data_IF_123998868204
#
_entry.id   IF_123998868204
#
_cell.length_a   1.000
_cell.length_b   1.000
_cell.length_c   1.000
_cell.angle_alpha   90.00
_cell.angle_beta   90.00
_cell.angle_gamma   90.00
#
_symmetry.space_group_name_H-M   'P 1'
#
loop_
_entity.id
_entity.type
_entity.pdbx_description
1 polymer ?
#
# COMPACT_ATOMS: atom_id res chain seq x y z
N UNK A 1 -24.75 -7.47 9.01
CA UNK A 1 -23.44 -7.89 8.49
C UNK A 1 -22.28 -8.05 10.51
N UNK A 2 -21.86 -8.57 10.59
CA UNK A 2 -20.81 -9.42 11.62
C UNK A 2 -19.70 -7.87 11.47
N UNK A 3 -19.13 -7.26 12.50
CA UNK A 3 -17.84 -6.70 12.22
C UNK A 3 -16.96 -7.99 12.79
N UNK A 4 -16.31 -8.30 11.96
CA UNK A 4 -15.11 -8.93 12.14
C UNK A 4 -14.27 -8.06 12.67
N UNK A 5 -13.83 -8.08 13.99
CA UNK A 5 -12.71 -7.35 14.53
C UNK A 5 -11.68 -7.90 14.55
N UNK A 6 -10.71 -7.48 13.11
CA UNK A 6 -9.59 -8.13 12.93
C UNK A 6 -8.67 -7.46 13.99
N UNK A 7 -7.59 -7.86 14.40
CA UNK A 7 -6.87 -7.38 15.85
C UNK A 7 -5.55 -6.85 14.79
N UNK A 8 -5.15 -5.53 15.73
CA UNK A 8 -4.78 -4.65 15.10
C UNK A 8 -3.11 -4.78 14.83
N UNK A 9 -2.44 -6.09 15.48
CA UNK A 9 -1.28 -6.52 15.27
C UNK A 9 -1.57 -7.34 13.83
N UNK A 10 -2.75 -8.07 13.41
CA UNK A 10 -2.36 -8.76 11.84
C UNK A 10 -2.49 -8.00 11.47
N UNK A 11 -3.13 -6.74 11.17
CA UNK A 11 -3.26 -5.39 10.11
C UNK A 11 -1.92 -4.80 10.05
N UNK A 12 -1.54 -4.32 10.76
CA UNK A 12 -0.15 -3.98 10.56
C UNK A 12 1.20 -4.95 10.25
N UNK A 13 1.27 -6.21 10.39
CA UNK A 13 1.93 -7.57 10.10
C UNK A 13 1.78 -7.42 8.68
N UNK A 14 0.65 -7.38 8.37
CA UNK A 14 0.47 -7.86 6.49
C UNK A 14 1.04 -6.51 6.17
N UNK A 15 0.49 -5.30 6.91
CA UNK A 15 1.51 -4.03 6.09
C UNK A 15 3.01 -3.86 5.94
N UNK A 16 3.10 -4.62 7.02
CA UNK A 16 4.84 -4.58 7.09
C UNK A 16 5.60 -5.63 5.73
N UNK A 17 4.82 -6.95 5.85
CA UNK A 17 4.68 -8.02 4.93
C UNK A 17 4.80 -7.28 3.46
N UNK A 18 4.08 -6.66 3.22
CA UNK A 18 3.62 -6.04 1.81
C UNK A 18 5.04 -5.02 1.62
N UNK A 19 5.33 -4.48 2.75
CA UNK A 19 6.70 -3.41 2.28
C UNK A 19 7.97 -3.71 2.12
N UNK A 20 8.14 -5.24 2.58
CA UNK A 20 9.31 -6.33 2.53
C UNK A 20 9.15 -6.96 1.00
N UNK A 21 7.79 -7.13 0.64
CA UNK A 21 7.69 -7.65 -0.71
C UNK A 21 8.15 -6.65 -1.92
N UNK A 22 7.64 -5.58 -1.65
CA UNK A 22 7.71 -4.36 -2.62
C UNK A 22 9.07 -4.47 -2.59
N UNK A 23 9.81 -4.28 -1.47
CA UNK A 23 11.73 -3.97 -1.38
C UNK A 23 12.41 -4.99 -2.50
N UNK A 24 11.62 -6.67 -2.42
CA UNK A 24 12.47 -7.22 -2.91
C UNK A 24 11.66 -6.56 -4.74
N UNK A 25 10.54 -6.27 -5.28
CA UNK A 25 10.02 -6.07 -6.34
C UNK A 25 10.77 -5.36 -6.99
N UNK A 26 11.29 -4.35 -6.03
CA UNK A 26 12.02 -2.81 -6.37
C UNK A 26 13.38 -3.32 -6.86
N UNK A 27 14.21 -4.31 -5.71
CA UNK A 27 15.48 -4.82 -6.05
C UNK A 27 15.28 -5.42 -7.56
N UNK A 28 14.32 -6.22 -7.47
CA UNK A 28 14.15 -7.04 -9.03
C UNK A 28 14.10 -5.99 -10.01
N UNK A 29 13.29 -4.95 -9.78
CA UNK A 29 13.19 -3.74 -11.16
C UNK A 29 14.43 -2.80 -11.19
N UNK A 30 15.24 -2.93 -10.41
CA UNK A 30 16.78 -2.58 -9.98
C UNK A 30 18.26 -3.15 -11.03
N UNK A 31 17.35 -4.59 -10.97
CA UNK A 31 18.17 -5.46 -11.85
C UNK A 31 17.92 -5.68 -13.19
N UNK A 32 16.84 -5.82 -13.30
CA UNK A 32 16.29 -5.83 -14.60
C UNK A 32 16.68 -4.17 -15.28
N UNK A 33 16.75 -2.64 -14.55
CA UNK A 33 17.30 -1.82 -15.16
C UNK A 33 18.39 -2.14 -15.59
N UNK A 34 19.54 -2.56 -14.78
CA UNK A 34 21.28 -2.80 -14.98
C UNK A 34 21.58 -3.68 -16.22
N UNK A 35 20.36 -4.93 -16.00
CA UNK A 35 20.14 -5.86 -17.72
C UNK A 35 20.13 -5.03 -18.34
N UNK A 36 19.02 -4.73 -18.28
CA UNK A 36 18.81 -3.75 -19.78
C UNK A 36 19.71 -2.70 -20.27
N UNK A 37 20.55 -2.23 -19.69
CA UNK A 37 21.30 -1.07 -19.70
C UNK A 37 22.72 -1.56 -19.98
N UNK A 38 22.80 -2.92 -19.36
CA UNK A 38 24.23 -3.79 -20.16
C UNK A 38 23.62 -4.02 -21.57
N UNK A 39 22.75 -4.47 -21.54
CA UNK A 39 21.99 -5.66 -23.35
C UNK A 39 22.21 -4.28 -24.10
N UNK A 40 21.53 -3.02 -23.92
CA UNK A 40 20.93 -1.89 -25.04
C UNK A 40 22.48 -1.20 -25.21
N UNK A 41 22.89 -1.53 -24.40
CA UNK A 41 23.59 0.57 -24.08
C UNK A 41 23.33 1.58 -24.04
N UNK A 42 24.31 2.59 -24.93
CA UNK A 42 24.07 3.89 -24.76
C UNK A 42 22.12 4.13 -25.31
N UNK A 43 21.77 3.54 -26.21
CA UNK A 43 20.30 3.75 -26.41
C UNK A 43 19.15 3.49 -25.84
N UNK A 44 19.54 2.92 -24.06
CA UNK A 44 18.82 2.55 -23.23
C UNK A 44 19.24 3.90 -22.42
N UNK A 45 20.27 4.76 -22.32
CA UNK A 45 20.86 5.76 -21.39
C UNK A 45 19.76 6.59 -20.57
N UNK A 46 18.80 7.41 -21.52
CA UNK A 46 17.53 7.68 -20.51
C UNK A 46 16.49 7.12 -20.08
N UNK A 47 16.29 6.10 -20.98
CA UNK A 47 15.51 5.15 -20.17
C UNK A 47 15.93 4.77 -18.43
N UNK A 48 17.20 4.37 -18.97
CA UNK A 48 17.89 4.25 -17.38
C UNK A 48 17.75 5.13 -16.50
N UNK A 49 17.88 6.56 -17.20
CA UNK A 49 18.01 7.67 -16.20
C UNK A 49 16.62 7.66 -15.31
N UNK A 50 15.42 7.68 -16.41
CA UNK A 50 13.98 7.82 -16.08
C UNK A 50 13.95 6.58 -14.87
N UNK A 51 14.16 5.38 -15.19
CA UNK A 51 14.06 4.21 -14.39
C UNK A 51 14.89 4.80 -12.59
N UNK A 52 16.05 5.10 -12.84
CA UNK A 52 16.88 5.27 -11.34
C UNK A 52 16.33 5.78 -10.84
N UNK A 53 15.68 7.29 -11.36
CA UNK A 53 14.80 8.33 -10.74
C UNK A 53 13.46 7.70 -10.07
N UNK A 54 13.24 6.68 -10.66
CA UNK A 54 11.41 6.29 -10.49
C UNK A 54 11.80 5.20 -9.14
N UNK A 55 13.07 4.54 -9.25
CA UNK A 55 13.13 4.12 -7.86
C UNK A 55 13.36 4.73 -6.70
N UNK A 56 14.21 5.86 -6.65
CA UNK A 56 14.86 6.64 -5.47
C UNK A 56 13.13 7.37 -5.08
N UNK A 57 12.26 7.57 -5.75
CA UNK A 57 10.43 7.81 -5.49
C UNK A 57 10.06 6.80 -4.99
N UNK A 58 9.79 5.17 -5.21
CA UNK A 58 9.44 4.13 -4.99
C UNK A 58 10.20 4.04 -3.34
N UNK A 59 11.71 4.37 -2.96
CA UNK A 59 11.95 3.97 -2.08
C UNK A 59 11.41 4.75 -0.98
N UNK A 60 11.30 6.10 -1.42
CA UNK A 60 11.02 7.15 -0.53
C UNK A 60 9.51 6.46 0.14
N UNK A 61 8.87 6.28 -0.48
CA UNK A 61 7.41 5.77 -0.93
C UNK A 61 7.11 4.41 0.39
N UNK A 62 8.22 3.75 0.18
CA UNK A 62 8.05 2.26 1.35
C UNK A 62 8.54 2.91 2.36
N UNK A 63 9.46 3.86 2.48
CA UNK A 63 9.96 4.31 3.67
C UNK A 63 8.85 4.99 4.76
N UNK A 64 8.54 6.15 4.02
CA UNK A 64 6.69 6.94 4.05
C UNK A 64 5.96 5.99 5.02
N UNK A 65 5.59 4.58 3.92
CA UNK A 65 4.86 3.34 4.40
C UNK A 65 5.16 2.89 5.73
N UNK A 66 6.43 2.64 6.09
CA UNK A 66 7.14 1.80 7.06
C UNK A 66 7.01 2.84 8.19
N UNK A 67 6.79 4.36 7.87
CA UNK A 67 7.22 5.26 8.54
C UNK A 67 5.31 5.75 9.50
N UNK A 68 4.72 5.24 8.39
CA UNK A 68 3.27 5.47 8.49
C UNK A 68 2.64 4.35 9.65
N UNK A 69 3.17 2.95 9.71
CA UNK A 69 2.88 2.12 10.70
C UNK A 69 3.96 2.57 11.84
N UNK A 70 4.98 2.79 11.88
CA UNK A 70 5.61 3.38 12.85
C UNK A 70 4.54 4.38 13.92
N UNK A 71 4.77 5.74 13.03
CA UNK A 71 3.82 6.94 13.75
C UNK A 71 2.49 6.53 14.03
N UNK A 72 1.50 5.25 13.55
CA UNK A 72 0.47 5.30 13.75
C UNK A 72 -0.80 6.38 12.58
N UNK A 73 -0.23 7.07 12.02
CA UNK A 73 -0.84 8.87 11.58
C UNK A 73 -0.93 8.12 10.17
N UNK A 74 -2.23 8.33 9.67
CA UNK A 74 -3.07 7.94 8.07
C UNK A 74 -2.51 8.42 6.98
N UNK A 75 -2.29 9.94 7.67
CA UNK A 75 -1.44 11.14 6.13
C UNK A 75 -0.44 10.68 5.78
N UNK A 76 0.82 9.85 6.30
CA UNK A 76 2.17 9.15 5.44
C UNK A 76 1.61 8.35 4.63
N UNK A 77 0.53 7.69 4.73
CA UNK A 77 0.18 6.39 4.08
C UNK A 77 -0.44 7.08 2.60
N UNK A 78 -0.79 8.09 2.26
CA UNK A 78 -1.38 8.60 1.11
C UNK A 78 -0.34 8.86 -0.01
N UNK A 79 1.11 8.92 -0.13
CA UNK A 79 2.16 8.85 -1.37
C UNK A 79 2.23 7.54 -1.16
N UNK A 80 1.74 6.67 -0.67
CA UNK A 80 2.17 5.57 -1.31
C UNK A 80 1.05 4.69 -2.10
N UNK A 81 -0.13 4.67 -1.11
CA UNK A 81 -1.71 4.71 -2.20
C UNK A 81 -1.57 4.84 -3.47
N UNK A 82 -1.60 6.77 -3.56
CA UNK A 82 -1.24 6.90 -4.91
C UNK A 82 -0.05 6.32 -5.73
N UNK A 83 1.29 6.14 -5.40
CA UNK A 83 1.81 5.15 -5.95
C UNK A 83 1.29 3.89 -6.64
N UNK A 84 1.02 3.33 -5.41
CA UNK A 84 0.16 1.90 -6.19
C UNK A 84 -0.78 2.07 -6.98
N UNK A 85 -1.48 3.15 -6.73
CA UNK A 85 -3.09 3.32 -8.00
C UNK A 85 -2.16 3.54 -9.07
N UNK A 86 -1.15 4.88 -9.40
CA UNK A 86 -0.56 5.16 -10.75
C UNK A 86 0.01 3.66 -11.19
N UNK A 87 1.22 2.91 -10.64
CA UNK A 87 1.62 1.78 -11.09
C UNK A 87 0.56 0.72 -11.80
N UNK A 88 -0.48 0.65 -10.86
CA UNK A 88 -1.28 -0.36 -11.50
C UNK A 88 -1.77 0.25 -12.89
N UNK A 89 -2.27 1.42 -12.72
CA UNK A 89 -3.35 1.80 -13.94
C UNK A 89 -2.01 2.03 -15.22
N UNK A 90 -0.83 2.70 -15.31
CA UNK A 90 0.49 2.19 -15.78
C UNK A 90 0.74 0.83 -16.66
N UNK A 91 1.14 0.16 -15.51
CA UNK A 91 1.17 -1.55 -15.76
C UNK A 91 0.11 -1.70 -16.85
N UNK A 92 -1.21 -1.72 -16.48
CA UNK A 92 -2.69 -2.03 -17.41
C UNK A 92 -2.08 -0.91 -18.81
N UNK A 93 -2.14 0.05 -18.93
CA UNK A 93 -1.95 0.90 -20.06
C UNK A 93 -0.65 0.39 -20.83
N UNK A 94 0.50 -0.43 -20.04
CA UNK A 94 1.47 -0.39 -21.48
C UNK A 94 1.14 -2.00 -21.81
N UNK A 95 0.57 -2.45 -20.91
CA UNK A 95 -0.17 -3.21 -21.54
C UNK A 95 -0.88 -3.90 -22.68
N UNK A 96 -2.04 -2.64 -22.53
CA UNK A 96 -3.21 -2.38 -23.75
C UNK A 96 -1.91 -1.96 -24.86
N UNK A 97 -1.06 -0.97 -24.76
CA UNK A 97 -0.27 -0.39 -26.18
C UNK A 97 0.30 -1.38 -26.44
N UNK A 98 0.71 -2.55 -25.92
CA UNK A 98 1.63 -3.39 -26.60
C UNK A 98 1.00 -4.05 -27.12
N UNK A 99 -0.70 -4.89 -26.74
CA UNK A 99 -1.88 -5.28 -26.84
C UNK A 99 -2.04 -4.80 -28.49
N UNK A 100 -1.89 -3.63 -28.27
CA UNK A 100 -2.66 -3.15 -29.88
C UNK A 100 -1.42 -2.90 -30.96
N UNK A 101 -0.38 -2.53 -30.35
CA UNK A 101 1.15 -2.67 -31.51
C UNK A 101 1.23 -3.97 -31.59
N UNK A 102 0.45 -4.94 -30.97
CA UNK A 102 0.92 -6.51 -31.88
C UNK A 102 -0.47 -6.82 -32.61
N UNK A 103 -1.61 -6.15 -32.25
CA UNK A 103 -2.66 -6.24 -33.59
C UNK A 103 -2.35 -6.04 -34.35
N UNK A 104 -1.77 -4.49 -34.76
CA UNK A 104 -1.36 -3.80 -36.29
C UNK A 104 -0.37 -4.37 -36.86
N UNK A 105 0.15 -5.35 -36.05
CA UNK A 105 1.99 -5.93 -36.53
C UNK A 105 3.16 -5.06 -36.09
N UNK A 106 2.84 -3.57 -35.88
CA UNK A 106 3.76 -3.01 -35.47
C UNK A 106 5.52 -3.11 -34.55
N UNK A 107 5.87 -4.09 -34.90
CA UNK A 107 7.08 -5.05 -34.39
C UNK A 107 7.86 -3.90 -33.67
N UNK A 108 8.27 -3.00 -35.42
CA UNK A 108 9.20 -1.88 -34.90
C UNK A 108 8.38 -0.95 -33.64
N UNK A 109 7.52 -0.71 -33.33
CA UNK A 109 7.24 0.04 -32.19
C UNK A 109 7.12 -0.78 -30.96
N UNK A 110 6.63 -2.13 -30.70
CA UNK A 110 7.10 -2.67 -29.63
C UNK A 110 8.63 -2.63 -29.39
N UNK A 111 9.65 -2.80 -30.19
CA UNK A 111 10.90 -2.93 -29.96
C UNK A 111 11.29 -1.68 -29.70
N UNK A 112 11.06 -0.36 -30.05
CA UNK A 112 11.15 1.03 -29.15
C UNK A 112 10.70 1.47 -28.11
N UNK A 113 9.47 0.65 -27.89
CA UNK A 113 8.85 1.14 -26.38
C UNK A 113 9.79 0.09 -25.44
N UNK A 114 10.73 -0.50 -26.08
CA UNK A 114 11.34 -1.41 -24.94
C UNK A 114 13.01 -1.06 -25.03
N UNK A 115 13.55 0.09 -25.96
CA UNK A 115 14.48 0.52 -26.03
C UNK A 115 15.50 -0.42 -26.88
N UNK A 116 14.57 -1.05 -27.63
CA UNK A 116 15.21 -2.60 -28.49
C UNK A 116 15.84 -1.71 -30.20
N UNK A 117 15.28 -0.44 -30.88
CA UNK A 117 15.04 0.00 -31.69
C UNK A 117 16.16 -0.75 -32.87
N UNK A 118 16.97 -0.68 -32.09
CA UNK A 118 18.70 -1.37 -33.80
C UNK A 118 19.08 -2.53 -33.04
N UNK A 119 18.35 -3.62 -31.94
CA UNK A 119 18.75 -5.20 -31.92
C UNK A 119 18.17 -5.86 -33.08
N UNK A 120 18.79 -6.84 -33.62
CA UNK A 120 18.47 -7.64 -34.77
C UNK A 120 17.74 -8.45 -34.07
N UNK A 121 16.38 -8.58 -34.22
CA UNK A 121 15.44 -9.47 -33.65
C UNK A 121 14.24 -9.57 -34.70
N UNK A 122 14.07 -11.36 -34.79
CA UNK A 122 13.06 -11.55 -35.39
C UNK A 122 11.62 -11.34 -35.24
N UNK A 123 10.53 -11.29 -36.19
CA UNK A 123 9.35 -10.76 -35.78
C UNK A 123 8.91 -11.90 -34.82
N UNK A 124 9.12 -13.17 -34.77
CA UNK A 124 8.43 -13.90 -34.21
C UNK A 124 9.11 -14.18 -32.67
N UNK A 125 10.24 -13.69 -32.22
CA UNK A 125 10.44 -13.22 -30.89
C UNK A 125 9.94 -12.18 -30.88
N UNK A 126 9.65 -11.15 -31.62
CA UNK A 126 9.33 -9.76 -31.10
C UNK A 126 7.72 -9.82 -30.49
N UNK A 127 7.22 -11.05 -31.43
CA UNK A 127 5.65 -11.40 -30.92
C UNK A 127 5.82 -11.95 -29.86
N UNK A 128 6.66 -13.03 -29.75
CA UNK A 128 6.72 -13.74 -28.27
C UNK A 128 7.01 -13.26 -26.83
N UNK A 129 7.74 -11.79 -27.13
CA UNK A 129 8.30 -11.31 -26.51
C UNK A 129 7.12 -10.26 -25.81
N UNK A 130 6.42 -9.71 -26.82
CA UNK A 130 5.19 -8.68 -26.50
C UNK A 130 4.17 -9.98 -26.07
N UNK A 131 4.10 -10.99 -26.26
CA UNK A 131 3.21 -11.62 -25.29
C UNK A 131 3.90 -11.69 -23.73
N UNK A 132 4.79 -12.28 -23.53
CA UNK A 132 5.18 -12.33 -22.49
C UNK A 132 5.26 -11.24 -21.69
N UNK A 133 5.60 -9.67 -22.12
CA UNK A 133 5.56 -8.63 -21.22
C UNK A 133 4.31 -8.10 -20.82
N UNK A 134 3.13 -8.67 -21.85
CA UNK A 134 1.62 -8.04 -21.14
C UNK A 134 0.99 -8.89 -20.54
N UNK A 135 1.80 -10.90 -20.43
CA UNK A 135 1.34 -11.83 -19.41
C UNK A 135 1.74 -11.12 -18.20
N UNK A 136 3.15 -10.75 -18.14
CA UNK A 136 4.10 -10.24 -16.72
C UNK A 136 3.29 -8.80 -16.33
N UNK A 137 3.15 -8.27 -17.12
CA UNK A 137 2.61 -6.64 -16.39
C UNK A 137 0.95 -6.81 -16.12
N UNK A 138 0.45 -7.90 -16.63
CA UNK A 138 -1.13 -8.00 -15.89
C UNK A 138 -0.92 -8.59 -14.33
N UNK A 139 0.04 -9.61 -14.72
CA UNK A 139 0.80 -10.00 -13.01
C UNK A 139 1.24 -9.82 -12.16
N UNK A 140 1.87 -9.15 -12.45
CA UNK A 140 1.93 -7.62 -11.72
C UNK A 140 0.95 -7.09 -11.15
N UNK A 141 0.13 -6.44 -12.35
CA UNK A 141 -0.71 -5.46 -11.81
C UNK A 141 -1.92 -6.02 -10.75
N UNK A 142 -2.30 -7.49 -11.41
CA UNK A 142 -2.98 -8.09 -10.14
C UNK A 142 -2.63 -8.50 -8.84
N UNK A 143 -1.50 -8.36 -8.70
CA UNK A 143 -0.23 -8.42 -7.26
C UNK A 143 -0.57 -6.61 -6.65
N UNK A 144 -0.21 -5.61 -7.43
CA UNK A 144 -0.51 -4.64 -6.90
C UNK A 144 -2.26 -4.35 -6.50
N UNK A 145 -2.92 -5.23 -7.30
CA UNK A 145 -4.20 -4.76 -7.11
C UNK A 145 -4.38 -5.49 -5.29
N UNK A 146 -3.62 -6.30 -5.37
CA UNK A 146 -3.70 -7.37 -3.85
C UNK A 146 -3.07 -6.40 -2.79
N UNK A 147 -2.02 -5.88 -3.26
CA UNK A 147 -1.15 -4.48 -2.10
C UNK A 147 -2.13 -3.32 -1.78
N UNK A 148 -2.70 -3.24 -2.82
CA UNK A 148 -3.15 -2.05 -2.80
C UNK A 148 -4.73 -2.14 -1.55
N UNK A 149 -5.30 -3.35 -2.11
CA UNK A 149 -6.26 -4.07 -0.93
C UNK A 149 -5.78 -3.56 0.65
N UNK A 150 -4.38 -4.59 0.48
CA UNK A 150 -4.46 -4.27 1.98
C UNK A 150 -3.63 -3.21 2.43
N UNK A 151 -2.89 -2.10 1.94
CA UNK A 151 -2.72 -0.91 2.44
C UNK A 151 -3.89 -0.13 2.56
N UNK A 152 -5.57 0.00 1.72
CA UNK A 152 -6.64 0.32 1.50
C UNK A 152 -7.21 0.16 2.84
N UNK A 153 -7.17 -1.32 3.17
CA UNK A 153 -7.86 -1.65 4.43
C UNK A 153 -7.19 -0.46 5.63
N UNK A 154 -5.78 -1.03 5.57
CA UNK A 154 -4.47 -0.52 6.38
C UNK A 154 -4.99 1.47 6.56
N UNK A 155 -5.33 1.86 5.76
CA UNK A 155 -5.63 3.13 5.94
C UNK A 155 -6.75 3.25 6.72
N UNK A 156 -8.04 2.70 6.11
CA UNK A 156 -9.46 3.05 6.65
C UNK A 156 -9.19 2.72 8.28
N UNK A 157 -8.26 1.69 8.59
CA UNK A 157 -8.24 1.41 9.75
C UNK A 157 -7.47 2.70 10.55
N UNK A 158 -6.57 3.34 10.36
CA UNK A 158 -5.60 4.27 10.73
C UNK A 158 -6.42 5.58 10.79
N UNK A 159 -7.35 6.01 9.85
CA UNK A 159 -8.38 6.94 10.01
C UNK A 159 -9.09 6.65 10.64
N UNK A 160 -9.91 5.19 11.08
CA UNK A 160 -10.60 5.33 12.07
C UNK A 160 -10.31 5.56 13.60
N UNK A 161 -9.35 4.90 13.64
CA UNK A 161 -8.23 5.51 15.04
C UNK A 161 -7.68 7.13 15.20
N UNK A 162 -7.68 7.38 14.22
CA UNK A 162 -7.33 9.15 14.02
C UNK A 162 -8.81 9.76 14.74
N UNK A 163 -9.73 9.11 13.60
CA UNK A 163 -11.44 9.37 13.65
C UNK A 163 -12.04 9.66 15.88
N UNK A 164 -11.51 8.75 16.21
CA UNK A 164 -11.33 8.18 17.18
C UNK A 164 -10.63 9.02 18.70
N UNK A 165 -9.35 8.96 18.65
CA UNK A 165 -8.67 10.10 19.44
C UNK A 165 -9.38 11.70 19.14
N UNK A 166 -9.72 11.92 17.69
CA UNK A 166 -10.00 13.15 17.94
C UNK A 166 -11.53 13.21 18.65
N UNK A 167 -12.62 12.73 18.41
CA UNK A 167 -13.25 13.25 19.10
C UNK A 167 -13.93 12.72 20.99
N UNK A 168 -12.24 11.99 21.34
CA UNK A 168 -12.04 11.65 22.58
C UNK A 168 -11.30 13.01 23.10
N UNK A 169 -10.44 13.73 22.28
CA UNK A 169 -9.97 14.38 22.80
C UNK A 169 -10.86 15.67 22.90
N UNK A 170 -12.17 15.77 22.50
CA UNK A 170 -13.31 16.99 23.26
C UNK A 170 -13.71 16.60 24.69
N UNK A 171 -13.88 15.35 25.01
CA UNK A 171 -14.69 14.41 25.49
C UNK A 171 -13.97 14.13 26.86
N UNK A 172 -12.83 13.98 27.59
CA UNK A 172 -12.03 14.03 28.42
C UNK A 172 -11.62 14.94 28.85
N UNK A 173 -12.08 16.34 28.81
CA UNK A 173 -12.14 17.66 29.63
C UNK A 173 -13.62 17.31 29.88
N UNK A 174 -14.51 17.00 29.83
CA UNK A 174 -15.78 17.18 30.57
C UNK A 174 -15.82 15.71 31.76
N UNK A 175 -15.22 15.93 33.46
CA UNK A 175 -15.11 15.05 34.41
C UNK A 175 -16.68 14.06 34.46
N UNK A 176 -17.91 14.49 33.72
CA UNK A 176 -18.91 13.80 34.29
C UNK A 176 -19.92 12.90 33.55
N UNK A 177 -19.81 12.59 32.59
CA UNK A 177 -20.15 12.22 31.65
C UNK A 177 -19.17 11.23 31.03
N UNK A 178 -19.49 9.75 31.10
CA UNK A 178 -18.76 8.25 30.56
C UNK A 178 -19.61 8.51 29.45
N UNK A 179 -19.02 8.01 28.19
CA UNK A 179 -19.66 8.11 26.67
C UNK A 179 -20.11 6.75 27.43
N UNK A 180 -21.72 6.69 27.16
CA UNK A 180 -22.46 5.50 26.59
C UNK A 180 -22.56 5.05 25.32
N UNK A 181 -21.74 4.80 24.56
CA UNK A 181 -21.55 4.16 23.71
C UNK A 181 -21.38 2.74 23.85
N UNK A 182 -21.57 2.12 22.31
CA UNK A 182 -21.51 0.92 22.09
C UNK A 182 -20.17 0.14 21.36
N UNK A 183 -19.61 1.96 21.19
CA UNK A 183 -18.21 1.11 20.25
C UNK A 183 -16.76 1.29 21.06
N UNK A 184 -17.03 1.55 22.05
CA UNK A 184 -15.68 1.93 23.56
C UNK A 184 -16.50 1.13 24.59
N UNK A 185 -15.10 0.08 25.02
CA UNK A 185 -14.99 -0.70 26.09
C UNK A 185 -16.19 -0.60 27.13
N UNK A 186 -17.35 -1.05 27.41
CA UNK A 186 -17.82 -0.70 28.61
C UNK A 186 -17.90 -1.99 29.32
N UNK A 187 -18.13 -2.46 30.95
CA UNK A 187 -18.12 -3.14 31.87
C UNK A 187 -19.32 -4.39 31.01
N UNK A 188 -20.24 -3.62 30.61
CA UNK A 188 -21.06 -4.83 29.34
C UNK A 188 -20.98 -5.72 28.48
N UNK A 189 -19.50 -5.23 28.08
CA UNK A 189 -18.68 -6.03 27.22
C UNK A 189 -17.77 -6.54 27.96
N UNK A 190 -17.55 -6.67 28.94
CA UNK A 190 -16.50 -7.43 29.58
C UNK A 190 -14.98 -6.62 29.81
N UNK A 191 -14.82 -5.77 29.42
CA UNK A 191 -13.21 -4.95 29.54
C UNK A 191 -13.51 -4.16 31.11
N UNK A 192 -12.37 -4.66 31.63
CA UNK A 192 -12.01 -4.49 33.30
C UNK A 192 -11.23 -3.11 33.03
N UNK A 193 -10.97 -2.18 33.20
CA UNK A 193 -10.28 -1.25 33.09
C UNK A 193 -9.49 -1.17 34.82
N UNK A 194 -7.86 -0.80 34.78
CA UNK A 194 -6.99 -0.99 35.45
C UNK A 194 -7.37 0.19 36.37
N UNK A 195 -8.26 0.88 36.39
CA UNK A 195 -8.63 1.75 37.12
C UNK A 195 -10.30 1.33 38.00
N UNK A 196 -10.17 0.34 39.25
CA UNK A 196 -11.31 -0.29 39.16
C UNK A 196 -12.86 0.65 39.11
N UNK A 197 -13.97 -0.40 39.10
CA UNK A 197 -15.28 0.16 38.94
C UNK A 197 -16.14 0.69 40.19
N UNK A 198 -14.72 0.70 41.28
CA UNK A 198 -14.95 1.13 42.73
C UNK A 198 -15.89 2.59 43.10
N UNK A 199 -15.77 3.43 41.67
CA UNK A 199 -16.13 4.72 42.33
C UNK A 199 -17.42 5.22 42.32
N UNK A 200 -18.06 3.42 41.37
CA UNK A 200 -19.88 3.86 41.02
C UNK A 200 -20.96 3.03 41.75
N UNK A 201 -20.30 2.70 43.27
CA UNK A 201 -21.47 2.12 44.07
C UNK A 201 -21.47 3.01 45.37
N UNK A 202 -20.80 4.07 45.53
CA UNK A 202 -20.44 4.81 46.38
C UNK A 202 -21.34 6.43 46.79
N UNK A 203 -22.08 6.69 45.80
CA UNK A 203 -22.92 7.90 45.46
C UNK A 203 -24.28 7.83 46.02
N UNK A 204 -24.26 6.73 46.50
CA UNK A 204 -25.93 6.42 46.79
C UNK A 204 -26.44 5.88 48.54
N UNK A 205 -25.12 5.68 49.35
CA UNK A 205 -24.74 5.30 50.75
C UNK A 205 -24.23 6.47 51.12
N UNK A 206 -24.29 7.51 51.59
CA UNK A 206 -24.08 8.20 53.03
C UNK A 206 -23.86 7.31 53.93
N UNK A 207 -22.45 6.81 54.30
CA UNK A 207 -22.44 6.22 55.98
C UNK A 207 -21.54 5.34 56.03
N UNK A 208 -20.18 5.75 57.09
CA UNK A 208 -19.12 5.17 57.54
C UNK A 208 -18.38 4.75 56.12
N UNK A 209 -17.28 5.37 56.26
CA UNK A 209 -16.13 4.87 57.02
C UNK A 209 -14.54 6.16 57.45
N UNK A 210 -15.20 6.49 59.11
CA UNK A 210 -14.07 7.52 59.55
C UNK A 210 -13.40 8.92 58.45
#
# INVERSE_FOLDING_TARGET
MAKSYVPCSNLKTAGLVVAVVELFLCALAVYGLFRNFHLFGSNYFIWFLLGIISVFIILIAIALFVYAIKSENARWLIPHLSAQIFLVIFLILVAVIVAILMLFGAYRGIRNLLGVSNYYMSDDSTFLLGIMIIVIYLLVALLEIFFLYIVYRLYKHLCHYESIDNENRVNWQVVNDFPKDNKHGSVAMGDQYPYGDERRNDANNGQRYL
#
